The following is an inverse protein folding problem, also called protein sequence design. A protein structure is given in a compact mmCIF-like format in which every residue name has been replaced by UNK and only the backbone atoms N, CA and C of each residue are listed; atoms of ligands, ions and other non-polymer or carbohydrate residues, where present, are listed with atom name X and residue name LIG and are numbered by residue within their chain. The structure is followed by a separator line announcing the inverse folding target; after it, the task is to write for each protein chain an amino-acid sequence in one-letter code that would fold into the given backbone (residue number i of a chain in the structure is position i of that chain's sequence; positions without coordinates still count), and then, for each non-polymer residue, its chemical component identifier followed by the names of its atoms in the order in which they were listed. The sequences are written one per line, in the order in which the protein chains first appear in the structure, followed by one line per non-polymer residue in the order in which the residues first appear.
data_IF_971424752578
#
_entry.id   IF_971424752578
#
_cell.length_a   1.000
_cell.length_b   1.000
_cell.length_c   1.000
_cell.angle_alpha   90.00
_cell.angle_beta   90.00
_cell.angle_gamma   90.00
#
_symmetry.space_group_name_H-M   'P 1'
#
loop_
_entity.id
_entity.type
_entity.pdbx_description
1 polymer ?
#
# COMPACT_ATOMS: atom_id res chain seq x y z
N UNK A 1 11.17 -12.98 21.85
CA UNK A 1 10.01 -13.33 21.63
C UNK A 1 9.74 -15.17 21.93
N UNK A 2 9.18 -15.73 22.51
CA UNK A 2 9.09 -17.28 22.65
C UNK A 2 8.40 -17.67 21.25
N UNK A 3 9.24 -17.75 20.01
CA UNK A 3 8.15 -18.43 19.40
C UNK A 3 7.35 -19.89 19.46
N UNK A 4 7.63 -20.71 20.10
CA UNK A 4 7.31 -21.85 20.45
C UNK A 4 6.06 -22.05 20.50
N UNK A 5 5.22 -20.83 21.72
CA UNK A 5 4.51 -20.60 22.03
C UNK A 5 3.39 -20.46 20.78
N UNK A 6 3.80 -20.10 19.47
CA UNK A 6 3.16 -20.44 18.49
C UNK A 6 2.87 -21.47 17.67
N UNK A 7 3.63 -22.68 17.72
CA UNK A 7 3.75 -23.81 17.26
C UNK A 7 2.29 -24.46 17.34
N UNK A 8 1.83 -24.96 15.68
CA UNK A 8 0.57 -25.36 16.00
C UNK A 8 0.67 -26.90 16.54
N UNK A 9 -0.06 -27.09 17.78
CA UNK A 9 -0.64 -28.54 18.60
C UNK A 9 -0.98 -29.05 17.48
N UNK A 10 0.02 -30.59 17.49
CA UNK A 10 -0.16 -31.87 16.41
C UNK A 10 -1.27 -32.05 16.30
N UNK A 11 -2.44 -32.15 17.69
CA UNK A 11 -4.10 -32.66 17.37
C UNK A 11 -4.53 -31.32 16.95
N UNK A 12 -3.78 -29.92 16.22
CA UNK A 12 -4.67 -28.79 15.65
C UNK A 12 -4.51 -28.48 14.48
N UNK A 13 -3.25 -29.90 13.31
CA UNK A 13 -2.63 -29.11 12.50
C UNK A 13 -3.70 -29.54 11.58
N UNK A 14 -4.79 -30.29 11.57
CA UNK A 14 -5.41 -30.98 10.27
C UNK A 14 -4.87 -30.95 9.40
N UNK A 15 -5.50 -30.24 8.46
CA UNK A 15 -4.85 -30.57 6.92
C UNK A 15 -3.88 -29.61 6.32
N UNK A 16 -3.71 -29.24 7.51
CA UNK A 16 -2.16 -28.21 6.99
C UNK A 16 -1.33 -28.47 6.84
N UNK A 17 -0.52 -28.24 5.52
CA UNK A 17 0.64 -28.81 5.41
C UNK A 17 2.03 -28.86 6.45
N UNK A 18 2.81 -29.70 6.15
CA UNK A 18 3.88 -30.48 7.17
C UNK A 18 4.63 -29.34 7.53
N UNK A 19 5.37 -28.34 6.69
CA UNK A 19 6.15 -27.65 6.67
C UNK A 19 5.69 -26.34 7.48
N UNK A 20 3.85 -26.15 7.44
CA UNK A 20 3.56 -24.55 8.00
C UNK A 20 3.41 -25.13 9.50
N UNK A 21 4.66 -24.69 10.43
CA UNK A 21 4.63 -25.20 11.84
C UNK A 21 3.81 -24.24 12.89
N UNK A 22 3.89 -23.30 12.37
CA UNK A 22 2.92 -21.68 13.13
C UNK A 22 2.17 -20.97 12.38
N UNK A 23 0.99 -20.13 13.87
CA UNK A 23 0.15 -19.85 12.93
C UNK A 23 0.50 -17.89 13.12
N UNK A 24 0.68 -17.12 12.21
CA UNK A 24 1.09 -15.90 12.39
C UNK A 24 -0.08 -14.97 12.45
N UNK A 25 -0.55 -14.22 13.44
CA UNK A 25 -1.08 -13.51 13.29
C UNK A 25 -1.55 -12.29 12.09
N UNK A 26 -2.87 -12.23 11.65
CA UNK A 26 -3.05 -11.05 10.81
C UNK A 26 -3.63 -9.86 11.19
N UNK A 27 -3.69 -9.56 12.71
CA UNK A 27 -3.88 -8.72 13.35
C UNK A 27 -5.23 -8.56 13.54
N UNK A 28 -5.97 -9.26 12.87
CA UNK A 28 -7.91 -8.81 12.80
C UNK A 28 -8.54 -9.93 14.01
N UNK A 29 -9.05 -9.32 15.10
CA UNK A 29 -9.42 -9.70 16.54
C UNK A 29 -10.86 -9.62 16.38
N UNK A 30 -11.90 -10.72 16.97
CA UNK A 30 -13.16 -10.53 17.19
C UNK A 30 -12.97 -10.76 19.02
N UNK A 31 -14.10 -9.57 19.60
CA UNK A 31 -13.64 -10.12 20.91
C UNK A 31 -15.46 -9.47 21.42
N UNK A 32 -15.94 -10.70 22.40
CA UNK A 32 -16.95 -10.12 23.15
C UNK A 32 -16.95 -8.82 23.92
N UNK A 33 -17.47 -8.22 23.95
CA UNK A 33 -17.65 -6.51 24.33
C UNK A 33 -16.90 -6.43 26.01
N UNK A 34 -17.26 -6.71 26.95
CA UNK A 34 -16.95 -7.37 28.38
C UNK A 34 -15.70 -7.53 28.52
N UNK A 35 -15.59 -9.19 27.49
CA UNK A 35 -14.25 -9.38 27.54
C UNK A 35 -12.80 -8.70 27.03
N UNK A 36 -13.01 -7.88 26.31
CA UNK A 36 -12.51 -6.82 25.46
C UNK A 36 -12.06 -5.86 26.77
N UNK A 37 -13.15 -5.04 27.37
CA UNK A 37 -12.82 -4.40 28.45
C UNK A 37 -12.05 -4.62 29.43
N UNK A 38 -12.31 -6.44 30.04
CA UNK A 38 -11.79 -6.85 31.51
C UNK A 38 -9.78 -7.15 30.31
N UNK A 39 -9.74 -7.59 29.14
CA UNK A 39 -8.42 -7.42 29.24
C UNK A 39 -7.36 -5.93 28.61
N UNK A 40 -8.40 -5.04 28.92
CA UNK A 40 -7.62 -3.51 28.62
C UNK A 40 -7.58 -3.02 29.87
N UNK A 41 -8.97 -2.93 30.32
CA UNK A 41 -8.91 -2.31 31.58
C UNK A 41 -8.10 -2.37 32.50
N UNK A 42 -7.83 -1.17 33.80
CA UNK A 42 -7.66 -1.91 35.69
C UNK A 42 -6.12 -2.34 35.03
N UNK A 43 -5.66 -3.15 35.91
CA UNK A 43 -3.97 -3.67 35.74
C UNK A 43 -3.31 -3.49 34.16
N UNK A 44 -4.00 -4.00 33.34
CA UNK A 44 -3.80 -3.81 32.36
C UNK A 44 -3.29 -2.91 31.05
N UNK A 45 -4.19 -1.47 31.58
CA UNK A 45 -3.96 -0.40 31.32
C UNK A 45 -2.63 -0.32 30.40
N UNK A 46 -1.65 -0.47 30.96
CA UNK A 46 0.01 -0.18 30.31
C UNK A 46 0.23 -0.75 29.18
N UNK A 47 -0.52 -2.09 29.01
CA UNK A 47 0.04 -2.89 27.73
C UNK A 47 -0.74 -1.99 26.38
N UNK A 48 0.13 -2.20 25.13
CA UNK A 48 -0.49 -1.21 24.26
C UNK A 48 -0.34 -2.21 22.83
N UNK A 49 -0.21 -3.29 23.29
CA UNK A 49 -0.09 -4.21 21.86
C UNK A 49 -1.00 -5.69 22.32
N UNK A 50 -1.04 -6.15 21.16
CA UNK A 50 -2.46 -7.12 21.41
C UNK A 50 -1.56 -8.17 20.83
N UNK A 51 -1.13 -8.29 19.90
CA UNK A 51 -0.06 -9.75 19.74
C UNK A 51 0.84 -10.11 20.85
N UNK A 52 1.73 -9.19 21.27
CA UNK A 52 3.12 -9.57 22.63
C UNK A 52 2.62 -9.30 23.86
N UNK A 53 1.58 -8.73 24.18
CA UNK A 53 0.86 -8.33 25.21
C UNK A 53 -0.79 -9.02 25.95
N UNK A 54 -1.29 -8.65 25.15
CA UNK A 54 -2.70 -8.41 25.42
C UNK A 54 -3.27 -10.34 25.31
N UNK A 55 -2.92 -10.64 24.24
CA UNK A 55 -3.51 -12.17 23.56
C UNK A 55 -2.55 -13.42 24.33
N UNK A 56 -1.46 -12.98 24.69
CA UNK A 56 -0.45 -13.86 25.56
C UNK A 56 -0.45 -14.27 27.54
N UNK A 57 -1.38 -12.90 27.62
CA UNK A 57 -2.36 -12.91 28.87
C UNK A 57 -3.72 -13.64 29.56
N UNK A 58 -4.17 -13.27 28.22
CA UNK A 58 -5.61 -13.99 27.69
C UNK A 58 -5.52 -15.48 27.24
N UNK A 59 -4.42 -16.37 27.15
CA UNK A 59 -4.48 -17.58 27.05
C UNK A 59 -4.30 -18.17 28.20
N UNK A 60 -5.23 -19.19 28.13
CA UNK A 60 -5.28 -19.66 29.42
C UNK A 60 -5.69 -19.79 30.42
N UNK A 61 -6.70 -18.03 30.40
CA UNK A 61 -7.74 -17.76 31.44
C UNK A 61 -8.91 -17.42 30.73
N UNK A 62 -9.27 -17.35 28.99
CA UNK A 62 -10.17 -16.91 28.18
C UNK A 62 -9.91 -17.82 27.11
N UNK A 63 -11.25 -18.53 26.99
CA UNK A 63 -11.80 -18.98 25.76
C UNK A 63 -11.43 -18.28 24.05
N UNK A 64 -10.21 -18.83 23.87
CA UNK A 64 -9.84 -18.04 22.42
C UNK A 64 -9.64 -19.16 21.77
N UNK A 65 -10.36 -18.83 20.39
CA UNK A 65 -10.25 -19.41 18.90
C UNK A 65 -9.65 -19.24 18.21
N UNK A 66 -8.78 -19.45 17.34
CA UNK A 66 -8.16 -18.98 16.13
C UNK A 66 -8.99 -19.66 14.57
N UNK A 67 -8.98 -18.90 14.23
CA UNK A 67 -10.05 -18.92 12.32
C UNK A 67 -8.25 -19.27 11.59
N UNK A 68 -8.04 -20.52 11.05
CA UNK A 68 -7.04 -20.61 10.04
C UNK A 68 -7.93 -19.79 8.90
N UNK A 69 -6.86 -19.15 8.36
CA UNK A 69 -7.11 -18.16 7.21
C UNK A 69 -6.45 -18.63 5.89
N UNK A 70 -7.31 -19.10 4.77
CA UNK A 70 -5.91 -20.03 3.39
C UNK A 70 -6.79 -19.56 2.48
N UNK A 71 -6.60 -17.78 2.11
CA UNK A 71 -6.63 -17.16 1.14
C UNK A 71 -5.15 -15.91 0.54
N UNK A 72 -5.28 -15.06 0.50
CA UNK A 72 -4.57 -14.44 0.02
C UNK A 72 -4.02 -13.52 0.71
N UNK A 73 -2.98 -13.51 2.00
CA UNK A 73 -2.89 -12.46 2.72
C UNK A 73 -1.58 -12.20 2.64
N UNK A 74 -0.90 -10.42 2.33
CA UNK A 74 -0.07 -10.13 2.54
C UNK A 74 0.47 -8.68 3.82
N UNK A 75 1.53 -9.17 4.61
CA UNK A 75 2.12 -7.91 5.14
C UNK A 75 2.84 -6.39 4.87
N UNK A 76 2.21 -5.67 4.75
CA UNK A 76 3.00 -4.69 3.63
C UNK A 76 3.18 -3.56 4.84
N UNK A 77 4.00 -3.79 5.94
CA UNK A 77 4.34 -3.31 6.74
C UNK A 77 5.89 -3.01 6.81
N UNK A 78 6.81 -2.93 5.47
CA UNK A 78 7.71 -2.54 4.88
C UNK A 78 7.28 -1.70 3.86
N UNK A 79 8.63 -0.69 3.48
CA UNK A 79 8.50 0.07 2.22
C UNK A 79 8.82 -0.91 0.89
N UNK A 80 9.32 -2.28 0.92
CA UNK A 80 9.98 -3.19 0.24
C UNK A 80 8.01 -3.27 -0.39
N UNK A 81 7.86 -4.53 1.20
CA UNK A 81 6.74 -5.24 0.50
C UNK A 81 5.63 -4.48 -0.17
N UNK A 82 5.29 -3.49 0.57
CA UNK A 82 4.12 -2.31 0.10
C UNK A 82 4.67 -1.75 -1.16
N UNK A 83 5.52 -1.96 -1.68
CA UNK A 83 5.99 -1.17 -3.15
C UNK A 83 5.39 -2.77 -3.74
N UNK A 84 6.35 -3.97 -3.52
CA UNK A 84 6.07 -5.42 -4.43
C UNK A 84 4.63 -5.79 -4.41
N UNK A 85 3.89 -5.38 -3.30
CA UNK A 85 2.16 -5.71 -3.05
C UNK A 85 1.45 -5.07 -4.45
N UNK A 86 1.78 -3.60 -4.19
CA UNK A 86 1.29 -3.03 -5.58
C UNK A 86 1.44 -2.81 -6.42
N UNK A 87 2.99 -3.60 -7.15
CA UNK A 87 3.53 -3.53 -8.36
C UNK A 87 2.90 -5.12 -8.65
N UNK A 88 2.85 -6.25 -7.98
CA UNK A 88 1.95 -7.44 -8.52
C UNK A 88 0.44 -7.24 -8.85
N UNK A 89 -0.47 -5.60 -8.12
CA UNK A 89 -1.71 -5.30 -8.88
C UNK A 89 -1.48 -5.10 -10.25
N UNK A 90 -0.59 -5.00 -11.01
CA UNK A 90 -0.07 -4.59 -12.32
C UNK A 90 -0.78 -5.40 -13.33
N UNK A 91 -0.23 -6.52 -12.71
CA UNK A 91 -0.34 -7.99 -13.31
C UNK A 91 -2.24 -8.39 -14.17
N UNK A 92 -2.03 -8.69 -15.02
CA UNK A 92 -3.28 -9.77 -15.95
C UNK A 92 -4.08 -10.22 -14.61
N UNK A 93 -3.67 -10.90 -14.15
CA UNK A 93 -4.50 -11.97 -12.86
C UNK A 93 -3.40 -11.79 -11.68
N UNK A 94 -3.66 -10.75 -11.07
CA UNK A 94 -3.30 -10.68 -9.71
C UNK A 94 -3.51 -11.63 -8.57
N UNK A 95 -3.04 -12.09 -7.65
CA UNK A 95 -3.11 -12.53 -6.35
C UNK A 95 -4.40 -12.41 -5.64
N UNK A 96 -4.23 -10.73 -5.65
CA UNK A 96 -5.68 -9.94 -4.98
C UNK A 96 -6.37 -8.95 -6.36
N UNK A 97 -7.49 -9.37 -6.29
CA UNK A 97 -8.17 -8.21 -7.16
C UNK A 97 -9.27 -7.31 -6.30
N UNK A 98 -9.43 -6.05 -6.80
CA UNK A 98 -9.65 -4.79 -6.02
C UNK A 98 -11.28 -4.98 -6.59
N UNK A 99 -12.08 -5.87 -7.48
CA UNK A 99 -13.64 -6.44 -8.06
C UNK A 99 -14.02 -7.18 -7.58
N UNK A 100 -14.70 -7.64 -6.40
CA UNK A 100 -15.45 -8.63 -6.42
C UNK A 100 -17.71 -7.77 -6.12
N UNK A 101 -17.92 -8.60 -7.08
CA UNK A 101 -19.58 -8.77 -6.64
C UNK A 101 -20.06 -8.95 -5.66
N UNK A 102 -19.05 -9.84 -4.95
CA UNK A 102 -19.96 -10.22 -3.34
C UNK A 102 -19.36 -9.58 -2.45
N UNK A 103 -18.00 -8.90 -2.27
CA UNK A 103 -17.30 -8.21 -1.24
C UNK A 103 -16.84 -7.44 -1.76
N UNK A 104 -17.80 -5.88 -1.99
CA UNK A 104 -16.96 -4.93 -2.43
C UNK A 104 -16.26 -4.50 -1.74
N UNK A 105 -15.45 -3.25 -2.63
CA UNK A 105 -14.41 -2.89 -1.27
C UNK A 105 -14.68 -1.40 -1.02
N UNK A 106 -15.24 -0.68 0.68
CA UNK A 106 -16.10 0.55 0.22
C UNK A 106 -14.76 1.29 0.57
N UNK A 107 -14.29 2.48 -0.52
CA UNK A 107 -13.67 3.38 0.02
C UNK A 107 -14.46 5.15 0.10
N UNK A 108 -13.47 5.73 0.16
CA UNK A 108 -14.16 6.92 -0.07
C UNK A 108 -14.49 7.33 -1.18
N UNK A 109 -15.23 7.56 -2.10
CA UNK A 109 -15.90 8.14 -3.25
C UNK A 109 -15.57 9.33 -3.12
N UNK A 110 -14.75 9.63 -4.71
CA UNK A 110 -14.13 11.24 -4.67
C UNK A 110 -14.85 11.91 -5.49
N UNK A 111 -15.92 10.87 -6.46
CA UNK A 111 -16.68 11.72 -7.49
C UNK A 111 -15.72 12.56 -8.57
N UNK A 112 -14.75 11.69 -8.96
CA UNK A 112 -13.70 12.60 -9.92
C UNK A 112 -14.04 12.20 -11.43
N UNK A 113 -13.67 13.06 -12.45
CA UNK A 113 -13.67 12.84 -13.92
C UNK A 113 -13.08 11.55 -14.00
N UNK A 114 -13.20 10.76 -15.63
CA UNK A 114 -11.90 9.79 -16.01
C UNK A 114 -11.06 10.31 -16.56
N UNK A 115 -9.87 9.61 -16.35
CA UNK A 115 -8.94 9.97 -16.62
C UNK A 115 -8.55 10.08 -17.87
N UNK A 116 -7.59 11.67 -18.24
CA UNK A 116 -7.69 12.04 -19.76
C UNK A 116 -6.23 11.87 -20.22
N UNK A 117 -5.90 10.53 -20.65
CA UNK A 117 -5.11 10.21 -21.66
C UNK A 117 -4.39 10.60 -23.20
N UNK A 118 -3.24 11.12 -23.35
CA UNK A 118 -3.66 11.77 -24.79
C UNK A 118 -1.81 11.45 -24.97
N UNK A 119 -1.71 10.61 -25.94
CA UNK A 119 -0.62 10.00 -26.55
C UNK A 119 0.02 9.04 -25.11
N UNK A 120 -0.36 8.44 -24.91
CA UNK A 120 0.41 7.95 -24.45
C UNK A 120 0.23 6.09 -24.25
N UNK A 121 1.69 5.75 -24.25
CA UNK A 121 2.35 4.06 -24.22
C UNK A 121 2.36 3.39 -22.79
N UNK A 122 1.01 2.85 -22.92
CA UNK A 122 0.66 2.29 -21.08
C UNK A 122 0.71 0.57 -21.67
N UNK A 123 1.68 0.34 -20.02
CA UNK A 123 1.75 -1.26 -20.40
C UNK A 123 1.77 -1.61 -18.91
N UNK A 124 0.85 -2.83 -18.46
CA UNK A 124 0.62 -3.54 -17.31
C UNK A 124 0.92 -2.35 -16.36
N UNK A 125 -0.12 -1.50 -16.23
CA UNK A 125 -0.13 -0.22 -15.32
C UNK A 125 -1.46 -0.14 -14.91
N UNK A 126 -1.94 0.56 -13.92
CA UNK A 126 -3.46 0.75 -13.25
C UNK A 126 -3.25 2.49 -12.94
N UNK A 127 -4.59 3.04 -13.40
CA UNK A 127 -4.60 4.36 -13.65
C UNK A 127 -5.74 4.53 -13.45
N UNK A 128 -5.65 5.40 -12.09
CA UNK A 128 -7.01 5.73 -10.80
C UNK A 128 -7.44 6.98 -12.07
N UNK A 129 -8.91 7.26 -11.11
CA UNK A 129 -9.74 8.76 -11.77
C UNK A 129 -8.82 9.77 -11.88
N UNK A 130 -9.60 10.63 -12.39
CA UNK A 130 -9.31 11.71 -12.41
C UNK A 130 -7.01 12.37 -13.14
N UNK A 131 -6.72 11.57 -13.54
CA UNK A 131 -5.59 11.66 -13.71
C UNK A 131 -5.24 12.36 -15.14
N UNK A 132 -4.25 13.11 -15.33
CA UNK A 132 -3.74 14.01 -16.88
C UNK A 132 -2.41 13.49 -17.44
N UNK A 133 -2.48 12.42 -18.04
CA UNK A 133 -1.57 11.67 -18.76
C UNK A 133 -1.41 12.24 -20.25
N UNK A 134 0.31 12.76 -20.53
CA UNK A 134 0.11 13.58 -21.84
C UNK A 134 1.37 12.93 -22.28
N UNK A 135 1.51 12.57 -23.56
CA UNK A 135 2.39 12.02 -24.50
C UNK A 135 4.13 11.08 -23.62
N UNK A 136 3.35 10.46 -22.79
CA UNK A 136 4.41 9.14 -21.96
C UNK A 136 4.72 8.03 -21.89
N UNK A 137 5.49 7.48 -21.27
CA UNK A 137 5.48 5.88 -21.50
C UNK A 137 5.28 5.55 -19.56
N UNK A 138 3.90 4.34 -19.45
CA UNK A 138 4.07 3.95 -18.43
C UNK A 138 4.08 2.73 -18.23
N UNK A 139 5.43 2.10 -17.68
CA UNK A 139 5.61 0.73 -17.43
C UNK A 139 5.19 -0.25 -16.25
N UNK A 140 4.41 -0.75 -16.04
CA UNK A 140 4.30 -1.44 -14.38
C UNK A 140 4.24 -0.88 -13.23
N UNK A 141 3.57 0.40 -13.59
CA UNK A 141 3.16 1.52 -12.61
C UNK A 141 1.70 1.47 -12.25
N UNK A 142 1.59 2.12 -10.91
CA UNK A 142 0.57 2.25 -10.16
C UNK A 142 0.39 4.20 -10.02
N UNK A 143 -0.77 4.07 -10.69
CA UNK A 143 -0.74 6.13 -10.97
C UNK A 143 -2.07 6.55 -10.35
N UNK A 144 -1.86 7.17 -8.85
CA UNK A 144 -2.81 7.62 -8.25
C UNK A 144 -3.80 8.35 -8.63
N UNK A 145 -4.96 8.95 -7.79
CA UNK A 145 -5.84 9.65 -7.87
C UNK A 145 -5.23 11.19 -8.70
N UNK A 146 -5.94 11.84 -9.29
CA UNK A 146 -5.44 13.39 -9.67
C UNK A 146 -3.89 13.09 -10.17
N UNK A 147 -3.25 12.46 -10.47
CA UNK A 147 -2.11 12.35 -11.12
C UNK A 147 -1.87 13.26 -12.61
N UNK A 148 -1.14 14.51 -12.53
CA UNK A 148 -0.61 14.52 -13.82
C UNK A 148 0.79 14.27 -13.84
N UNK A 149 0.88 14.25 -15.34
CA UNK A 149 2.51 13.72 -15.97
C UNK A 149 2.78 13.86 -17.51
N UNK A 150 3.69 14.91 -17.65
CA UNK A 150 3.58 15.63 -18.27
C UNK A 150 5.08 15.03 -19.82
N UNK A 151 4.74 15.88 -21.18
CA UNK A 151 5.38 14.73 -21.95
C UNK A 151 6.49 14.33 -21.90
N UNK A 152 6.61 13.42 -22.88
CA UNK A 152 7.96 12.87 -22.58
C UNK A 152 8.80 11.99 -21.31
N UNK A 153 7.73 11.85 -20.43
CA UNK A 153 8.27 11.54 -19.26
C UNK A 153 8.08 10.12 -19.59
N UNK A 154 8.75 8.90 -18.76
CA UNK A 154 8.82 7.53 -18.54
C UNK A 154 8.91 7.00 -17.24
N UNK A 155 8.10 6.35 -16.89
CA UNK A 155 7.82 5.60 -15.60
C UNK A 155 8.09 3.88 -15.26
N UNK A 156 8.91 3.43 -15.16
CA UNK A 156 8.83 1.82 -15.09
C UNK A 156 8.96 1.87 -13.63
N UNK A 157 7.72 0.65 -13.09
CA UNK A 157 7.85 0.50 -11.77
C UNK A 157 7.71 0.91 -10.60
N UNK A 158 6.37 2.16 -11.08
CA UNK A 158 6.59 3.48 -10.12
C UNK A 158 5.29 3.48 -9.66
N UNK A 159 5.20 4.10 -8.46
CA UNK A 159 4.25 3.92 -7.29
C UNK A 159 3.82 5.40 -7.27
N UNK A 160 2.86 6.07 -7.80
CA UNK A 160 2.30 7.69 -7.37
C UNK A 160 1.26 7.51 -6.96
N UNK A 161 0.87 7.80 -5.59
CA UNK A 161 0.12 7.85 -4.57
C UNK A 161 -0.93 9.22 -5.31
N UNK A 162 -0.40 9.47 -5.92
CA UNK A 162 -1.78 10.61 -6.67
C UNK A 162 -1.63 12.47 -5.53
N UNK A 163 -2.94 12.80 -6.33
CA UNK A 163 -2.88 14.09 -5.22
C UNK A 163 -4.43 14.14 -4.40
N UNK A 164 -4.24 14.98 -3.67
CA UNK A 164 -5.03 15.17 -2.76
C UNK A 164 -6.26 16.21 -3.50
N UNK A 165 -5.91 17.00 -4.29
CA UNK A 165 -6.12 18.64 -5.26
C UNK A 165 -5.71 18.86 -6.30
N UNK A 166 -6.09 19.53 -7.51
CA UNK A 166 -5.33 20.17 -8.38
C UNK A 166 -5.02 21.83 -7.92
N UNK A 167 -3.85 21.80 -8.09
CA UNK A 167 -3.51 23.01 -7.75
C UNK A 167 -4.60 24.42 -8.95
N UNK A 168 -4.89 24.68 -8.68
CA UNK A 168 -5.88 26.49 -9.28
C UNK A 168 -4.64 26.95 -9.87
N UNK A 169 -5.66 27.83 -10.99
CA UNK A 169 -4.58 28.66 -11.73
C UNK A 169 -3.62 30.39 -11.23
N UNK A 170 -4.00 30.32 -10.33
CA UNK A 170 -3.42 31.20 -8.89
C UNK A 170 -2.33 30.71 -8.69
N UNK A 171 -2.48 29.82 -7.88
CA UNK A 171 -1.50 28.80 -7.40
C UNK A 171 -0.22 28.23 -8.13
N UNK A 172 -0.84 27.90 -9.56
CA UNK A 172 0.16 27.17 -10.32
C UNK A 172 1.14 28.56 -10.83
N UNK A 173 0.25 29.41 -11.12
CA UNK A 173 1.11 31.37 -11.56
C UNK A 173 1.83 30.80 -10.14
N UNK A 174 2.02 31.27 -9.22
CA UNK A 174 2.84 31.33 -7.81
C UNK A 174 3.60 30.53 -7.78
N UNK A 175 4.07 28.93 -7.97
CA UNK A 175 4.27 28.18 -8.20
C UNK A 175 5.70 28.87 -9.29
N UNK A 176 5.20 28.99 -10.63
CA UNK A 176 6.38 28.89 -11.27
C UNK A 176 6.65 29.97 -11.28
N UNK A 177 6.30 31.53 -10.87
CA UNK A 177 7.22 32.87 -10.48
C UNK A 177 7.91 32.63 -9.63
N UNK A 178 7.95 31.17 -8.30
CA UNK A 178 8.92 31.31 -7.62
C UNK A 178 10.12 30.11 -8.34
N UNK A 179 10.22 30.03 -9.36
CA UNK A 179 10.55 28.84 -10.43
C UNK A 179 10.34 27.39 -9.38
N UNK A 180 9.42 26.66 -8.79
CA UNK A 180 8.85 25.88 -8.16
C UNK A 180 8.05 24.73 -9.10
N UNK A 181 7.55 24.01 -9.43
CA UNK A 181 7.41 22.75 -9.94
C UNK A 181 5.98 23.03 -9.39
N UNK A 182 4.65 22.79 -10.59
CA UNK A 182 3.32 22.37 -9.93
C UNK A 182 3.32 20.91 -9.88
N UNK A 183 1.95 20.54 -9.39
CA UNK A 183 1.95 19.06 -9.09
C UNK A 183 1.88 18.57 -9.96
N UNK A 184 2.47 17.39 -9.66
CA UNK A 184 2.51 16.45 -10.62
C UNK A 184 3.72 16.23 -10.72
N UNK A 185 4.48 15.53 -12.26
CA UNK A 185 5.74 14.89 -12.95
C UNK A 185 5.48 16.13 -14.09
N UNK A 186 6.92 16.66 -13.92
CA UNK A 186 7.43 17.44 -15.23
C UNK A 186 7.96 16.81 -16.45
N UNK A 187 8.32 17.32 -17.30
CA UNK A 187 8.69 16.86 -18.54
C UNK A 187 10.40 16.51 -19.00
N UNK A 188 10.18 15.18 -19.95
CA UNK A 188 10.99 14.97 -19.88
C UNK A 188 11.89 13.97 -18.56
N UNK A 189 10.94 13.68 -17.87
CA UNK A 189 11.72 12.76 -16.50
C UNK A 189 11.57 11.36 -16.80
N UNK A 190 12.91 10.48 -16.06
CA UNK A 190 12.68 9.34 -16.26
C UNK A 190 13.05 8.75 -14.67
N UNK A 191 11.66 7.96 -14.04
CA UNK A 191 12.03 7.27 -13.07
C UNK A 191 11.29 5.75 -13.18
N UNK A 192 11.84 5.31 -11.95
CA UNK A 192 12.30 4.29 -11.92
C UNK A 192 12.40 3.52 -10.63
N UNK A 193 11.30 2.44 -10.34
CA UNK A 193 11.47 1.72 -9.19
C UNK A 193 11.28 2.92 -7.99
N UNK A 194 10.42 3.32 -7.57
CA UNK A 194 10.18 4.57 -7.12
C UNK A 194 8.71 4.37 -6.41
N UNK A 195 8.80 4.81 -5.35
CA UNK A 195 7.35 5.18 -4.49
C UNK A 195 7.44 6.57 -4.37
N UNK A 196 6.26 7.27 -5.46
CA UNK A 196 6.34 8.74 -5.04
C UNK A 196 4.86 9.48 -4.34
N UNK A 197 5.13 10.14 -3.09
CA UNK A 197 4.02 10.18 -2.48
C UNK A 197 3.21 11.13 -2.39
N UNK A 198 2.09 11.53 -2.02
CA UNK A 198 1.08 12.31 -2.45
C UNK A 198 1.39 13.76 -2.51
N UNK A 199 0.84 14.28 -3.32
CA UNK A 199 1.18 15.97 -3.94
C UNK A 199 2.40 15.97 -3.83
N UNK A 200 3.33 15.22 -4.24
CA UNK A 200 4.91 15.55 -5.25
C UNK A 200 4.83 16.71 -6.24
N UNK A 201 5.79 17.26 -6.36
CA UNK A 201 6.44 18.68 -7.07
C UNK A 201 7.89 17.82 -7.66
N UNK A 202 7.33 17.55 -8.85
CA UNK A 202 8.87 17.29 -9.98
C UNK A 202 9.04 17.62 -10.55
N UNK A 203 10.18 18.64 -10.99
CA UNK A 203 10.58 19.57 -12.13
C UNK A 203 10.98 18.78 -13.62
N UNK A 204 11.16 19.53 -14.25
CA UNK A 204 11.11 19.14 -15.89
C UNK A 204 12.61 18.33 -15.47
N UNK A 205 12.84 17.25 -16.80
CA UNK A 205 14.33 16.56 -16.64
C UNK A 205 15.07 15.83 -15.50
N UNK A 206 13.57 15.61 -14.46
CA UNK A 206 14.57 14.63 -13.70
C UNK A 206 14.72 12.87 -13.40
N UNK A 207 15.82 12.69 -13.24
CA UNK A 207 15.77 11.38 -13.49
C UNK A 207 15.96 10.79 -11.86
N UNK A 208 15.38 9.68 -11.12
CA UNK A 208 14.82 9.40 -10.15
C UNK A 208 15.28 7.90 -10.02
N UNK A 209 15.71 7.03 -9.19
CA UNK A 209 16.06 5.44 -9.44
C UNK A 209 16.17 4.61 -10.06
N UNK A 210 16.81 5.73 -11.29
CA UNK A 210 17.30 5.01 -12.58
C UNK A 210 18.56 4.31 -12.42
N UNK A 211 19.60 4.92 -11.15
CA UNK A 211 21.07 4.84 -11.53
C UNK A 211 21.47 3.07 -10.80
N UNK A 212 20.46 2.07 -10.28
CA UNK A 212 20.64 0.74 -10.21
C UNK A 212 21.25 0.46 -8.70
N UNK A 213 21.00 1.64 -7.90
CA UNK A 213 21.36 1.39 -6.49
C UNK A 213 20.28 0.89 -5.57
N UNK A 214 21.21 -0.59 -4.94
CA UNK A 214 20.29 -1.42 -4.39
C UNK A 214 20.32 -0.49 -2.85
N UNK A 215 18.78 -0.63 -2.89
CA UNK A 215 17.92 0.04 -1.45
C UNK A 215 18.73 -0.66 -0.47
N UNK A 216 18.81 -0.24 0.76
CA UNK A 216 19.33 -0.99 2.21
C UNK A 216 17.62 -0.96 2.71
N UNK A 217 16.85 -2.15 2.88
CA UNK A 217 16.13 -2.08 3.95
C UNK A 217 16.94 -1.37 5.56
N UNK A 218 16.30 -0.40 6.04
CA UNK A 218 16.82 0.24 7.08
C UNK A 218 15.04 0.65 7.80
N UNK A 219 15.00 0.66 8.48
CA UNK A 219 14.38 1.32 9.70
C UNK A 219 14.49 2.68 9.78
N UNK A 220 13.88 3.60 9.17
CA UNK A 220 14.23 5.07 8.93
C UNK A 220 13.23 5.57 9.62
N UNK A 221 13.00 5.51 10.84
CA UNK A 221 12.02 5.86 12.32
C UNK A 221 12.49 7.40 11.95
#
# INVERSE_FOLDING_TARGET
MNIDAWKIPAEARGALPPEKEYLASMGIYIFNADTMEECLLGENEKYTDFGKEILPLAIGKKKICSYVFDGYWEDIGTIRSFYEANIQLTELSPAFDFYSNNSPIYTHMRNLPPSKINKADITSSLTSEGCIITDCKLNKSVIGVRSIIEKGTELDGVIMMGADYYDDDDEKADYIAKGKPVTGIGKNCKIANTIIDKNARIGDNCQIGVSGKKYEDGDHG
#
